data_IF_737776403618
#
_entry.id   IF_737776403618
#
_cell.length_a   1.000
_cell.length_b   1.000
_cell.length_c   1.000
_cell.angle_alpha   90.00
_cell.angle_beta   90.00
_cell.angle_gamma   90.00
#
_symmetry.space_group_name_H-M   'P 1'
#
loop_
_entity.id
_entity.type
_entity.pdbx_description
1 polymer ?
#
# COMPACT_ATOMS: atom_id res chain seq x y z
N UNK A 1 -2.75 -24.83 19.34
CA UNK A 1 -3.33 -23.27 19.65
C UNK A 1 -4.44 -23.25 19.24
N UNK A 2 -5.63 -22.02 19.65
CA UNK A 2 -6.15 -22.07 18.89
C UNK A 2 -6.60 -20.63 18.34
N UNK A 3 -5.53 -20.77 17.38
CA UNK A 3 -5.15 -18.89 17.13
C UNK A 3 -6.20 -18.50 16.29
N UNK A 4 -7.18 -18.79 15.93
CA UNK A 4 -8.06 -17.89 15.19
C UNK A 4 -9.05 -17.82 16.16
N UNK A 5 -9.72 -18.03 17.17
CA UNK A 5 -10.58 -18.04 18.67
C UNK A 5 -9.49 -16.84 19.25
N UNK A 6 -8.27 -17.15 19.31
CA UNK A 6 -7.84 -16.04 20.25
C UNK A 6 -7.49 -14.69 19.65
N UNK A 7 -7.58 -14.90 18.48
CA UNK A 7 -7.17 -13.59 17.47
C UNK A 7 -8.78 -12.75 17.41
N UNK A 8 -9.34 -13.77 17.16
CA UNK A 8 -11.01 -13.12 16.94
C UNK A 8 -11.69 -12.32 18.27
N UNK A 9 -11.01 -12.95 20.06
CA UNK A 9 -10.89 -12.41 20.57
C UNK A 9 -10.29 -11.23 21.36
N UNK A 10 -9.16 -10.85 20.79
CA UNK A 10 -8.17 -10.19 20.53
C UNK A 10 -8.94 -9.07 20.05
N UNK A 11 -9.58 -8.82 19.19
CA UNK A 11 -10.00 -8.20 17.97
C UNK A 11 -11.14 -7.49 18.76
N UNK A 12 -12.36 -8.38 18.91
CA UNK A 12 -13.38 -7.90 19.98
C UNK A 12 -13.18 -7.16 21.05
N UNK A 13 -12.53 -7.65 22.09
CA UNK A 13 -11.99 -7.13 22.65
C UNK A 13 -11.09 -6.08 23.11
N UNK A 14 -10.55 -5.63 21.94
CA UNK A 14 -9.73 -4.17 21.73
C UNK A 14 -10.32 -2.76 22.27
N UNK A 15 -9.85 -2.09 22.83
CA UNK A 15 -10.36 -0.89 23.47
C UNK A 15 -9.64 0.41 22.64
N UNK A 16 -10.70 1.41 22.07
CA UNK A 16 -9.58 2.51 21.22
C UNK A 16 -8.58 3.18 22.21
N UNK A 17 -9.01 3.48 24.12
CA UNK A 17 -8.39 3.80 24.73
C UNK A 17 -7.10 3.09 25.31
N UNK A 18 -6.55 2.11 24.87
CA UNK A 18 -5.68 1.10 25.06
C UNK A 18 -4.55 1.44 23.66
N UNK A 19 -5.19 1.72 22.55
CA UNK A 19 -4.17 2.26 21.31
C UNK A 19 -3.27 3.86 21.79
N UNK A 20 -2.01 3.48 21.75
CA UNK A 20 -1.56 5.13 21.72
C UNK A 20 -1.63 5.70 21.18
N UNK A 21 -1.16 7.31 20.80
CA UNK A 21 -1.50 8.58 20.63
C UNK A 21 -0.68 8.19 19.17
N UNK A 22 0.26 8.05 19.30
CA UNK A 22 1.48 7.86 18.20
C UNK A 22 0.75 6.70 17.12
N UNK A 23 0.50 5.92 17.30
CA UNK A 23 -0.24 4.37 16.68
C UNK A 23 -1.39 5.41 16.11
N UNK A 24 -2.53 5.93 16.88
CA UNK A 24 -3.31 6.60 16.30
C UNK A 24 -3.12 7.78 15.46
N UNK A 25 -1.79 8.57 15.52
CA UNK A 25 -1.68 9.54 14.83
C UNK A 25 -1.15 9.15 13.48
N UNK A 26 -0.22 7.76 13.70
CA UNK A 26 0.37 6.91 12.36
C UNK A 26 -1.02 6.64 11.35
N UNK A 27 -2.01 5.84 11.99
CA UNK A 27 -3.35 5.70 11.31
C UNK A 27 -3.41 6.96 10.40
N UNK A 28 -3.90 8.41 11.32
CA UNK A 28 -4.36 9.38 10.52
C UNK A 28 -3.41 9.80 9.70
N UNK A 29 -1.72 9.95 9.21
CA UNK A 29 -0.83 9.59 8.23
C UNK A 29 -1.22 8.80 7.41
N UNK A 30 -1.65 7.67 7.67
CA UNK A 30 -1.95 6.48 6.72
C UNK A 30 -3.21 6.48 5.92
N UNK A 31 -4.05 7.35 6.82
CA UNK A 31 -5.66 7.69 5.92
C UNK A 31 -5.04 8.66 5.03
N UNK A 32 -4.72 9.54 5.21
CA UNK A 32 -4.00 10.92 4.06
C UNK A 32 -3.21 10.40 2.88
N UNK A 33 -2.41 9.85 3.42
CA UNK A 33 -1.74 9.18 2.34
C UNK A 33 -2.51 7.96 1.16
N UNK A 34 -3.35 7.21 1.48
CA UNK A 34 -4.00 6.42 1.55
C UNK A 34 -5.45 7.27 0.31
N UNK A 35 -6.18 8.31 0.36
CA UNK A 35 -6.99 9.04 0.22
C UNK A 35 -6.30 9.57 -0.85
N UNK A 36 -4.89 10.69 -0.88
CA UNK A 36 -3.84 11.12 -1.78
C UNK A 36 -3.58 10.00 -2.92
N UNK A 37 -3.52 8.38 -2.73
CA UNK A 37 -3.12 7.22 -3.86
C UNK A 37 -4.49 6.86 -4.31
N UNK A 38 -5.78 7.00 -3.54
CA UNK A 38 -7.00 6.55 -4.18
C UNK A 38 -7.32 7.84 -5.14
N UNK A 39 -7.51 9.18 -4.92
CA UNK A 39 -7.45 10.28 -5.79
C UNK A 39 -7.19 10.09 -6.82
N UNK A 40 -5.12 10.41 -7.20
CA UNK A 40 -4.35 10.48 -7.58
C UNK A 40 -4.79 9.59 -8.97
N UNK A 41 -5.02 8.41 -8.52
CA UNK A 41 -5.39 6.91 -9.83
C UNK A 41 -6.75 7.24 -10.13
N UNK A 42 -7.70 7.84 -9.83
CA UNK A 42 -9.05 7.44 -10.07
C UNK A 42 -9.44 7.87 -11.31
N UNK A 43 -8.90 8.17 -12.29
CA UNK A 43 -8.77 8.77 -13.95
C UNK A 43 -8.05 7.87 -14.35
N UNK A 44 -7.31 6.91 -14.05
CA UNK A 44 -6.18 5.69 -14.17
C UNK A 44 -7.04 5.07 -15.45
N UNK A 45 -6.45 4.58 -16.48
CA UNK A 45 -7.26 3.33 -17.29
C UNK A 45 -7.58 1.89 -16.72
N UNK A 46 -6.30 1.78 -16.17
CA UNK A 46 -7.04 0.26 -14.75
C UNK A 46 -8.20 0.75 -14.05
N UNK A 47 -8.93 1.76 -14.12
CA UNK A 47 -9.72 2.56 -13.01
C UNK A 47 -11.05 2.92 -13.83
N UNK A 48 -10.79 2.93 -15.03
CA UNK A 48 -11.88 3.31 -15.84
C UNK A 48 -12.25 1.77 -16.45
N UNK A 49 -11.57 0.68 -16.43
CA UNK A 49 -11.79 -0.67 -17.36
C UNK A 49 -12.39 -1.17 -15.88
N UNK A 50 -12.21 -0.90 -14.86
CA UNK A 50 -13.02 -1.70 -13.89
C UNK A 50 -14.55 -0.97 -13.58
N UNK A 51 -14.58 0.16 -13.60
CA UNK A 51 -15.71 0.67 -13.00
C UNK A 51 -16.59 0.43 -14.77
N UNK A 52 -16.34 0.24 -16.00
CA UNK A 52 -16.85 -0.22 -17.20
C UNK A 52 -17.35 -1.42 -16.83
N UNK A 53 -16.53 -2.47 -16.06
CA UNK A 53 -17.36 -3.94 -16.17
C UNK A 53 -18.02 -4.19 -14.91
N UNK A 54 -17.75 -3.12 -14.09
CA UNK A 54 -18.63 -3.30 -12.30
C UNK A 54 -19.74 -2.24 -11.73
N UNK A 55 -19.87 -1.39 -13.10
CA UNK A 55 -21.47 -0.69 -12.83
C UNK A 55 -22.31 -1.34 -13.41
N UNK A 56 -22.68 -1.94 -14.19
CA UNK A 56 -23.55 -2.58 -14.49
C UNK A 56 -24.37 -3.06 -13.95
N UNK A 57 -23.58 -4.10 -12.39
CA UNK A 57 -24.11 -4.93 -11.11
C UNK A 57 -23.85 -4.31 -10.37
N UNK A 58 -23.69 -2.58 -10.14
CA UNK A 58 -23.87 -1.98 -9.04
C UNK A 58 -25.65 -1.94 -8.31
N UNK A 59 -24.81 -2.18 -7.48
CA UNK A 59 -26.47 -1.81 -6.02
C UNK A 59 -27.16 -0.77 -6.20
N UNK A 60 -27.45 -0.41 -5.00
CA UNK A 60 -27.73 1.08 -4.39
C UNK A 60 -26.23 2.21 -4.11
N UNK A 61 -26.53 2.90 -4.48
CA UNK A 61 -25.33 4.04 -3.93
C UNK A 61 -25.06 4.68 -2.80
N UNK A 62 -24.53 3.12 -2.00
CA UNK A 62 -24.20 3.80 -1.09
C UNK A 62 -23.03 4.34 -0.44
N UNK A 63 -21.44 4.35 -1.00
CA UNK A 63 -20.72 5.21 -1.03
C UNK A 63 -19.60 5.51 -2.17
N UNK A 64 -18.87 6.38 -2.12
CA UNK A 64 -18.43 6.96 -3.35
C UNK A 64 -17.10 6.43 -3.66
N UNK A 65 -17.25 6.58 -5.32
CA UNK A 65 -15.61 6.90 -5.74
C UNK A 65 -14.94 7.51 -5.22
N UNK A 66 -13.36 7.40 -4.93
CA UNK A 66 -12.71 8.63 -4.71
C UNK A 66 -12.20 9.24 -6.08
N UNK A 67 -12.10 10.73 -5.70
CA UNK A 67 -11.70 10.97 -6.96
C UNK A 67 -12.68 11.49 -8.46
N UNK A 68 -14.15 10.69 -7.94
CA UNK A 68 -14.56 10.67 -8.96
C UNK A 68 -16.39 11.25 -8.62
N UNK A 69 -17.13 11.46 -9.45
CA UNK A 69 -18.70 11.64 -9.14
C UNK A 69 -19.31 10.36 -9.02
N UNK A 70 -19.32 9.25 -9.66
CA UNK A 70 -19.47 7.52 -9.34
C UNK A 70 -20.06 7.29 -7.84
N UNK A 71 -21.26 6.98 -7.68
CA UNK A 71 -21.10 6.00 -6.31
C UNK A 71 -21.69 4.77 -6.63
N UNK A 72 -21.70 3.81 -5.66
CA UNK A 72 -21.28 2.01 -6.42
C UNK A 72 -22.47 1.86 -5.03
N UNK A 73 -22.81 0.21 -4.63
CA UNK A 73 -23.07 -0.01 -3.23
C UNK A 73 -21.83 -0.33 -2.64
N UNK A 74 -21.56 -0.54 -1.30
CA UNK A 74 -20.88 -0.42 -0.76
C UNK A 74 -19.73 -1.83 -0.83
N UNK A 75 -19.92 -2.49 -1.39
CA UNK A 75 -18.86 -3.28 -2.22
C UNK A 75 -17.60 -3.24 -3.09
N UNK A 76 -18.56 -2.72 -4.43
CA UNK A 76 -17.99 -1.98 -5.17
C UNK A 76 -17.22 -1.08 -4.73
N UNK A 77 -17.40 -0.57 -4.26
CA UNK A 77 -16.98 0.81 -3.42
C UNK A 77 -15.62 0.58 -3.18
N UNK A 78 -15.65 -0.50 -2.21
CA UNK A 78 -14.39 -1.27 -1.56
C UNK A 78 -13.57 -1.57 -2.56
N UNK A 79 -13.79 -2.35 -3.66
CA UNK A 79 -13.40 -2.96 -4.28
C UNK A 79 -12.20 -2.26 -5.13
N UNK A 80 -13.04 -0.79 -5.56
CA UNK A 80 -12.65 -0.13 -6.97
C UNK A 80 -11.68 1.08 -6.35
N UNK A 81 -12.20 1.57 -4.80
CA UNK A 81 -11.21 2.45 -4.21
C UNK A 81 -9.76 1.53 -4.27
N UNK A 82 -9.94 0.57 -3.38
CA UNK A 82 -8.89 -0.52 -3.29
C UNK A 82 -7.91 -0.66 -4.15
N UNK A 83 -8.81 -0.96 -5.30
CA UNK A 83 -7.88 -1.09 -6.25
C UNK A 83 -6.86 0.40 -6.90
N UNK A 84 -8.00 1.69 -6.60
CA UNK A 84 -7.48 3.00 -7.30
C UNK A 84 -6.36 3.59 -6.21
N UNK A 85 -6.35 2.85 -5.44
CA UNK A 85 -5.24 3.28 -3.76
C UNK A 85 -3.73 2.56 -4.53
N UNK A 86 -4.06 1.76 -4.87
CA UNK A 86 -2.61 0.93 -5.48
C UNK A 86 -2.01 0.43 -6.79
N UNK A 87 -2.78 1.42 -7.94
CA UNK A 87 -2.97 1.64 -9.24
C UNK A 87 -0.93 2.01 -9.17
N UNK A 88 -1.01 3.20 -8.72
CA UNK A 88 0.59 3.72 -8.68
C UNK A 88 1.67 2.98 -7.97
N UNK A 89 1.45 2.22 -7.34
CA UNK A 89 2.54 1.43 -5.92
C UNK A 89 3.57 2.51 -5.13
N UNK A 90 2.42 3.62 -4.94
CA UNK A 90 2.92 4.44 -4.06
C UNK A 90 2.48 4.66 -2.89
N UNK A 91 1.16 3.73 -2.17
CA UNK A 91 0.66 3.27 -0.67
C UNK A 91 1.82 3.19 0.46
N UNK A 92 1.77 3.48 1.34
CA UNK A 92 2.33 2.86 2.44
C UNK A 92 2.48 1.38 2.28
N UNK A 93 3.62 0.97 3.23
CA UNK A 93 4.21 -0.08 2.95
C UNK A 93 4.64 -0.78 4.60
N UNK A 94 4.50 -1.85 5.45
CA UNK A 94 5.19 -2.18 6.30
C UNK A 94 6.59 -2.33 6.24
N UNK A 95 6.89 -2.40 6.83
CA UNK A 95 8.27 -2.66 6.61
C UNK A 95 9.07 -3.96 6.14
N UNK A 96 7.99 -5.22 6.72
CA UNK A 96 8.01 -6.34 5.88
C UNK A 96 7.41 -6.96 4.27
N UNK A 97 6.95 -5.87 3.67
CA UNK A 97 6.48 -6.37 2.25
C UNK A 97 4.90 -6.20 1.93
N UNK A 98 4.49 -5.80 3.38
CA UNK A 98 2.61 -5.06 3.03
C UNK A 98 2.44 -4.32 2.76
N UNK A 99 1.01 -4.38 2.26
CA UNK A 99 0.59 -2.58 2.12
C UNK A 99 -0.46 -2.36 2.57
N UNK A 100 -0.57 -1.73 4.08
CA UNK A 100 -1.87 -2.25 4.92
C UNK A 100 -2.75 -1.90 5.01
N UNK A 101 -2.29 -0.18 4.04
CA UNK A 101 -3.52 0.61 3.68
C UNK A 101 -4.94 0.27 2.70
N UNK A 102 -4.16 -0.16 1.65
CA UNK A 102 -4.54 -0.59 0.81
C UNK A 102 -6.07 -1.84 0.73
N UNK A 103 -5.74 -2.50 1.53
CA UNK A 103 -7.20 -3.63 1.35
C UNK A 103 -7.89 -2.91 2.30
N UNK A 104 -7.57 -2.45 3.79
CA UNK A 104 -8.47 -1.88 4.86
C UNK A 104 -9.01 -1.03 4.66
N UNK A 105 -8.70 0.47 4.80
CA UNK A 105 -9.47 1.55 4.37
C UNK A 105 -10.30 1.61 3.48
N UNK A 106 -10.47 0.64 2.55
CA UNK A 106 -11.49 0.82 1.00
C UNK A 106 -13.09 0.59 1.94
N UNK A 107 -12.63 -0.39 2.42
CA UNK A 107 -13.84 -1.24 3.15
C UNK A 107 -14.52 -0.48 4.34
N UNK A 108 -13.40 0.35 5.25
CA UNK A 108 -13.91 1.07 6.26
C UNK A 108 -15.01 2.24 5.95
N UNK A 109 -13.63 3.07 4.82
CA UNK A 109 -15.03 4.12 4.07
C UNK A 109 -16.17 3.93 3.45
N UNK A 110 -15.87 3.05 2.98
CA UNK A 110 -17.65 2.35 2.43
C UNK A 110 -18.37 2.35 3.16
N UNK A 111 -17.80 1.70 4.48
CA UNK A 111 -18.75 1.08 5.52
C UNK A 111 -19.29 2.46 6.19
N UNK A 112 -18.25 3.23 6.52
CA UNK A 112 -18.32 4.63 7.07
C UNK A 112 -19.89 5.22 6.97
N UNK A 113 -19.67 5.89 5.23
CA UNK A 113 -20.26 6.46 4.27
C UNK A 113 -22.07 5.49 4.65
N UNK A 114 -21.75 4.27 4.52
CA UNK A 114 -22.90 3.43 4.07
C UNK A 114 -24.24 3.43 5.82
N UNK A 115 -23.29 3.17 6.82
CA UNK A 115 -23.75 3.02 8.25
C UNK A 115 -23.52 4.41 9.75
N UNK A 116 -22.78 5.86 8.86
CA UNK A 116 -22.58 6.78 9.81
C UNK A 116 -21.51 6.11 11.17
N UNK A 117 -20.26 6.25 10.62
CA UNK A 117 -19.63 5.65 11.87
C UNK A 117 -18.67 6.68 12.18
N UNK A 118 -18.46 7.01 12.92
CA UNK A 118 -17.73 7.96 14.03
C UNK A 118 -15.98 7.77 13.35
N UNK A 119 -14.91 8.99 13.32
CA UNK A 119 -13.92 9.08 13.15
C UNK A 119 -13.08 8.42 14.07
N UNK A 120 -13.37 7.94 15.27
CA UNK A 120 -12.91 7.44 16.61
C UNK A 120 -12.98 6.18 16.19
N UNK A 121 -13.78 5.72 15.42
CA UNK A 121 -14.39 4.20 15.80
C UNK A 121 -13.45 3.78 14.38
N UNK A 122 -13.32 4.40 12.94
CA UNK A 122 -12.95 4.37 12.08
C UNK A 122 -11.37 3.96 12.06
N UNK A 123 -10.56 4.96 12.91
CA UNK A 123 -9.54 4.89 13.44
C UNK A 123 -9.16 3.69 13.92
N UNK A 124 -9.92 3.00 15.07
CA UNK A 124 -9.75 2.32 16.35
C UNK A 124 -9.89 0.63 15.21
N UNK A 125 -10.78 0.99 14.47
CA UNK A 125 -11.11 -0.17 13.31
C UNK A 125 -10.05 -0.74 12.72
N UNK A 126 -9.43 0.38 11.84
CA UNK A 126 -8.16 0.74 10.88
C UNK A 126 -6.85 -0.12 11.74
N UNK A 127 -6.74 0.71 13.08
CA UNK A 127 -5.32 -0.14 13.42
C UNK A 127 -5.60 -1.61 13.64
N UNK A 128 -6.46 -1.96 14.07
CA UNK A 128 -6.84 -3.20 14.66
C UNK A 128 -6.93 -4.24 13.18
N UNK A 129 -7.49 -3.43 12.35
CA UNK A 129 -7.42 -4.40 10.82
C UNK A 129 -5.75 -4.43 10.26
N UNK A 130 -5.02 -3.58 10.29
CA UNK A 130 -3.13 -3.92 9.98
C UNK A 130 -2.85 -4.64 11.16
N UNK A 131 -3.23 -4.46 12.49
CA UNK A 131 -2.40 -5.61 13.39
C UNK A 131 -2.98 -7.15 12.79
N UNK A 132 -3.99 -7.28 12.61
CA UNK A 132 -4.24 -8.48 12.20
C UNK A 132 -3.51 -8.75 10.76
N UNK A 133 -4.03 -8.16 9.66
CA UNK A 133 -3.51 -8.46 8.68
C UNK A 133 -1.59 -8.45 8.50
N UNK A 134 -1.06 -8.16 8.71
CA UNK A 134 0.08 -7.74 9.37
C UNK A 134 0.81 -9.14 10.03
N UNK A 135 0.08 -9.58 11.11
CA UNK A 135 0.24 -10.48 12.35
C UNK A 135 0.25 -11.59 11.50
N UNK A 136 -0.68 -11.98 10.49
CA UNK A 136 -1.30 -12.96 9.99
C UNK A 136 -0.21 -12.84 8.49
N UNK A 137 -0.09 -12.13 7.70
CA UNK A 137 1.41 -12.23 6.85
C UNK A 137 2.41 -12.86 7.29
N UNK A 138 3.55 -11.93 8.53
CA UNK A 138 4.13 -11.88 9.36
C UNK A 138 4.46 -13.58 9.46
N UNK A 139 3.32 -14.25 9.66
CA UNK A 139 3.32 -15.80 10.23
C UNK A 139 3.65 -16.50 8.96
N UNK A 140 3.33 -16.23 7.93
CA UNK A 140 4.01 -17.15 6.66
C UNK A 140 5.26 -16.38 5.77
N UNK A 141 5.69 -15.36 6.79
CA UNK A 141 6.78 -14.57 5.76
C UNK A 141 8.18 -15.25 6.61
N UNK A 142 9.14 -15.01 5.53
CA UNK A 142 9.30 -15.17 3.96
C UNK A 142 9.06 -15.71 2.93
N UNK A 143 8.45 -17.05 3.18
CA UNK A 143 8.54 -18.23 2.47
C UNK A 143 6.78 -18.20 1.68
N UNK A 144 5.95 -17.52 2.03
CA UNK A 144 4.63 -17.50 1.47
C UNK A 144 5.05 -16.53 -0.10
N UNK A 145 5.96 -15.47 0.64
CA UNK A 145 6.29 -14.08 -0.61
C UNK A 145 6.76 -14.83 -1.76
N UNK A 146 8.03 -15.92 -0.91
CA UNK A 146 9.11 -16.29 -1.99
C UNK A 146 8.44 -17.62 -3.04
N UNK A 147 7.09 -18.28 -3.02
CA UNK A 147 6.94 -19.05 -3.61
C UNK A 147 5.48 -18.58 -4.89
N UNK A 148 5.59 -17.12 -4.72
CA UNK A 148 5.12 -16.31 -4.96
C UNK A 148 3.48 -15.48 -5.08
N UNK A 149 3.23 -15.46 -3.92
CA UNK A 149 2.03 -15.24 -3.23
C UNK A 149 2.06 -13.54 -2.99
N UNK A 150 1.34 -12.70 -3.70
CA UNK A 150 1.39 -11.33 -3.14
C UNK A 150 0.66 -11.03 -1.73
N UNK A 151 1.35 -11.03 -0.48
CA UNK A 151 0.99 -10.90 0.42
C UNK A 151 -0.16 -9.84 0.52
N UNK A 152 0.24 -8.67 0.41
CA UNK A 152 -1.07 -7.69 0.63
C UNK A 152 -2.10 -8.26 0.20
N UNK A 153 -2.53 -9.38 -0.91
CA UNK A 153 -3.72 -9.72 -1.23
C UNK A 153 -4.09 -10.59 0.07
N UNK A 154 -3.46 -11.68 0.41
CA UNK A 154 -3.33 -13.24 0.93
C UNK A 154 -3.41 -12.78 2.22
N UNK A 155 -2.87 -11.97 3.01
CA UNK A 155 -3.51 -11.33 3.94
C UNK A 155 -4.26 -9.98 4.42
N UNK A 156 -3.88 -9.18 3.54
CA UNK A 156 -5.04 -7.95 3.37
C UNK A 156 -6.81 -8.50 3.57
N UNK A 157 -7.15 -9.74 3.39
CA UNK A 157 -8.44 -9.64 3.18
C UNK A 157 -9.17 -9.97 4.96
N UNK A 158 -8.02 -10.82 5.74
CA UNK A 158 -8.09 -10.83 6.96
C UNK A 158 -7.72 -9.49 8.04
N UNK A 159 -7.14 -8.13 7.17
CA UNK A 159 -7.20 -6.97 8.09
C UNK A 159 -8.59 -6.17 7.50
N UNK A 160 -8.86 -6.49 6.30
CA UNK A 160 -10.22 -5.91 5.98
C UNK A 160 -11.65 -6.68 6.75
N UNK A 161 -11.28 -7.60 7.05
CA UNK A 161 -13.20 -8.50 7.74
C UNK A 161 -12.45 -8.11 9.30
N UNK A 162 -11.60 -8.13 9.83
CA UNK A 162 -11.15 -8.01 11.33
C UNK A 162 -11.75 -6.68 11.75
N UNK A 163 -11.09 -5.46 10.90
CA UNK A 163 -11.57 -4.05 10.48
C UNK A 163 -13.03 -4.08 10.28
N UNK A 164 -13.65 -4.72 9.38
CA UNK A 164 -15.48 -4.27 9.06
C UNK A 164 -15.92 -5.10 9.92
N UNK A 165 -15.79 -5.87 10.83
CA UNK A 165 -16.53 -6.97 11.45
C UNK A 165 -16.61 -5.92 13.06
N UNK A 166 -15.24 -5.50 13.11
CA UNK A 166 -15.04 -4.62 14.27
C UNK A 166 -16.38 -3.49 14.42
N UNK A 167 -16.34 -2.58 13.39
CA UNK A 167 -17.60 -1.74 13.06
C UNK A 167 -19.03 -1.92 13.24
N UNK A 168 -19.26 -3.23 12.39
CA UNK A 168 -20.30 -3.82 12.61
C UNK A 168 -20.69 -4.44 14.04
N UNK A 169 -19.74 -5.02 15.07
CA UNK A 169 -20.24 -4.80 16.46
C UNK A 169 -20.29 -6.52 16.31
N UNK A 170 -19.61 -7.48 15.60
CA UNK A 170 -19.33 -8.36 15.83
C UNK A 170 -19.08 -9.44 16.86
N UNK A 171 -19.28 -10.34 17.69
CA UNK A 171 -19.06 -11.24 18.67
C UNK A 171 -17.77 -11.86 18.41
N UNK A 172 -17.47 -12.78 19.62
CA UNK A 172 -16.13 -13.45 19.16
C UNK A 172 -16.57 -14.58 18.76
N UNK A 173 -17.60 -14.90 18.36
CA UNK A 173 -18.16 -16.18 17.25
C UNK A 173 -18.07 -16.10 15.99
N UNK A 174 -18.67 -14.63 16.13
CA UNK A 174 -18.84 -13.92 14.94
C UNK A 174 -17.55 -13.53 14.14
N UNK A 175 -16.70 -12.99 14.76
CA UNK A 175 -15.49 -12.79 14.16
C UNK A 175 -14.49 -13.75 13.71
N UNK A 176 -14.71 -15.09 14.77
CA UNK A 176 -13.98 -16.39 14.26
C UNK A 176 -14.59 -16.83 13.03
N UNK A 177 -15.73 -16.90 12.78
CA UNK A 177 -16.25 -17.20 11.04
C UNK A 177 -15.90 -15.71 10.01
N UNK A 178 -16.11 -15.08 10.26
CA UNK A 178 -15.71 -13.92 9.33
C UNK A 178 -14.15 -14.04 9.21
N UNK A 179 -12.99 -14.33 10.01
CA UNK A 179 -11.38 -14.69 9.76
C UNK A 179 -11.21 -16.08 9.04
N UNK A 180 -12.58 -16.83 9.26
CA UNK A 180 -12.55 -18.06 8.56
C UNK A 180 -13.19 -18.30 7.20
N UNK A 181 -14.10 -17.12 7.10
CA UNK A 181 -14.77 -16.85 5.31
C UNK A 181 -13.42 -15.85 4.81
N UNK A 182 -12.62 -15.28 5.33
CA UNK A 182 -11.61 -14.43 4.35
C UNK A 182 -10.51 -15.30 4.42
N UNK A 183 -10.03 -16.02 4.78
CA UNK A 183 -8.88 -17.29 4.84
C UNK A 183 -9.19 -18.27 3.16
N UNK A 184 -10.40 -18.50 3.22
CA UNK A 184 -10.87 -19.34 2.09
C UNK A 184 -10.70 -18.29 0.80
N UNK A 185 -10.98 -17.00 0.83
CA UNK A 185 -10.65 -15.81 0.13
C UNK A 185 -9.58 -15.36 -0.18
N UNK A 186 -8.30 -15.83 0.46
CA UNK A 186 -6.95 -15.10 0.10
C UNK A 186 -6.92 -15.23 -1.16
N UNK A 187 -6.13 -14.61 -1.60
CA UNK A 187 -5.31 -14.58 -3.49
C UNK A 187 -4.80 -13.47 -3.68
N UNK A 188 -4.21 -13.52 -4.77
CA UNK A 188 -2.71 -13.10 -5.57
C UNK A 188 -1.83 -13.55 -5.77
N UNK A 189 -1.43 -13.26 -7.04
CA UNK A 189 -0.13 -13.73 -7.56
C UNK A 189 1.35 -12.94 -8.02
N UNK A 190 2.19 -12.81 -7.44
CA UNK A 190 3.29 -12.35 -7.64
C UNK A 190 3.72 -12.05 -9.11
N UNK A 191 2.80 -13.36 -9.70
CA UNK A 191 3.25 -13.35 -11.67
C UNK A 191 2.44 -11.61 -12.41
N UNK A 192 1.42 -11.52 -11.24
CA UNK A 192 0.77 -10.03 -11.73
C UNK A 192 1.44 -8.88 -11.94
N UNK A 193 2.63 -8.64 -11.25
CA UNK A 193 3.51 -7.98 -11.10
C UNK A 193 3.66 -7.06 -12.37
N UNK A 194 3.56 -5.77 -12.71
CA UNK A 194 3.81 -5.18 -14.13
C UNK A 194 2.56 -4.68 -14.59
N UNK A 195 1.46 -5.50 -14.40
CA UNK A 195 0.22 -5.32 -15.13
C UNK A 195 -0.53 -4.80 -14.25
N UNK A 196 -2.05 -4.27 -14.60
CA UNK A 196 -3.41 -3.74 -14.01
C UNK A 196 -3.58 -4.60 -12.79
N UNK A 197 -3.56 -5.88 -12.93
CA UNK A 197 -3.94 -6.80 -12.43
C UNK A 197 -2.97 -6.78 -10.99
N UNK A 198 -1.85 -6.29 -10.33
CA UNK A 198 -1.63 -5.76 -9.16
C UNK A 198 -2.28 -5.52 -8.43
N UNK A 199 -2.86 -4.79 -8.43
CA UNK A 199 -3.23 -3.48 -8.01
C UNK A 199 -5.10 -4.33 -7.58
N UNK A 200 -5.62 -5.49 -8.34
CA UNK A 200 -6.75 -5.82 -8.32
C UNK A 200 -6.43 -6.65 -6.53
N UNK A 201 -5.86 -6.83 -6.38
CA UNK A 201 -5.33 -7.67 -4.91
C UNK A 201 -5.48 -6.88 -3.95
N UNK A 202 -5.02 -5.67 -3.64
CA UNK A 202 -5.68 -4.94 -2.38
C UNK A 202 -7.30 -4.86 -2.39
N UNK A 203 -7.89 -4.37 -3.66
CA UNK A 203 -9.32 -4.64 -3.91
C UNK A 203 -10.03 -5.29 -3.60
N UNK A 204 -9.62 -6.91 -4.06
CA UNK A 204 -10.09 -7.93 -3.89
C UNK A 204 -9.99 -8.35 -2.24
N UNK A 205 -9.47 -8.24 -1.80
CA UNK A 205 -9.12 -7.99 -0.24
C UNK A 205 -10.02 -7.43 0.53
N UNK A 206 -10.41 -6.10 0.18
CA UNK A 206 -10.87 -5.20 0.79
C UNK A 206 -12.60 -5.74 0.35
N UNK A 207 -12.84 -5.69 -0.54
CA UNK A 207 -14.09 -6.39 -1.21
C UNK A 207 -14.44 -7.40 0.27
N UNK A 208 -13.73 -8.79 -0.52
CA UNK A 208 -13.92 -9.93 0.12
C UNK A 208 -13.92 -10.17 1.19
N UNK A 209 -12.94 -8.77 2.53
CA UNK A 209 -13.09 -9.02 4.01
C UNK A 209 -14.15 -8.40 4.55
N UNK A 210 -14.63 -7.08 3.43
CA UNK A 210 -16.23 -6.87 4.09
C UNK A 210 -17.28 -7.67 3.59
N UNK A 211 -17.38 -8.24 3.08
CA UNK A 211 -18.39 -9.43 2.56
C UNK A 211 -18.09 -10.39 3.84
N UNK A 212 -16.90 -11.08 4.26
CA UNK A 212 -16.81 -12.01 4.99
C UNK A 212 -17.12 -11.44 6.54
N UNK A 213 -17.31 -10.16 6.91
CA UNK A 213 -17.99 -9.68 7.91
C UNK A 213 -19.34 -9.50 7.98
N UNK A 214 -19.86 -9.18 6.31
CA UNK A 214 -20.87 -9.04 6.45
C UNK A 214 -22.11 -10.86 6.46
N UNK A 215 -21.04 -11.64 5.89
CA UNK A 215 -21.98 -13.31 6.16
C UNK A 215 -21.60 -13.63 7.77
N UNK A 216 -20.64 -13.11 8.40
CA UNK A 216 -20.61 -13.59 9.72
C UNK A 216 -21.39 -12.60 10.42
N UNK A 217 -21.83 -11.74 10.03
CA UNK A 217 -22.72 -10.32 11.14
C UNK A 217 -24.40 -11.56 11.24
N UNK A 218 -24.55 -12.43 9.79
CA UNK A 218 -25.79 -12.76 9.23
C UNK A 218 -25.87 -14.00 10.12
N UNK A 219 -24.62 -14.90 10.91
CA UNK A 219 -24.47 -15.75 11.35
C UNK A 219 -24.33 -16.62 10.05
N UNK A 220 -23.68 -16.19 9.07
CA UNK A 220 -23.00 -17.23 8.00
C UNK A 220 -21.83 -18.21 8.74
N UNK A 221 -21.55 -19.09 8.97
CA UNK A 221 -20.70 -20.20 9.93
C UNK A 221 -19.53 -20.67 8.64
N UNK A 222 -17.88 -20.11 9.59
CA UNK A 222 -17.70 -20.93 8.92
C UNK A 222 -16.14 -22.18 9.96
N UNK A 223 -15.38 -22.46 9.66
CA UNK A 223 -14.01 -23.16 10.42
C UNK A 223 -13.64 -21.96 11.43
N UNK A 224 -13.88 -22.09 12.13
CA UNK A 224 -12.90 -21.89 13.48
C UNK A 224 -11.57 -22.21 13.94
N UNK A 225 -10.84 -22.36 13.05
CA UNK A 225 -9.49 -22.78 12.69
C UNK A 225 -8.74 -22.77 11.22
N UNK A 226 -9.63 -21.83 10.81
CA UNK A 226 -9.19 -21.01 9.41
C UNK A 226 -7.33 -20.96 9.16
N UNK A 227 -7.39 -20.08 9.91
CA UNK A 227 -5.72 -19.61 10.15
C UNK A 227 -4.79 -20.77 10.73
N UNK A 228 -4.88 -21.78 11.18
CA UNK A 228 -3.53 -22.45 11.86
C UNK A 228 -4.47 -24.53 12.00
N UNK A 229 -5.48 -24.53 11.43
CA UNK A 229 -5.86 -25.47 10.97
C UNK A 229 -4.53 -26.87 10.10
N UNK A 230 -4.78 -27.72 9.91
CA UNK A 230 -4.13 -28.90 8.97
C UNK A 230 -4.40 -28.33 7.37
N UNK A 231 -5.55 -27.91 7.20
CA UNK A 231 -5.82 -26.69 5.85
C UNK A 231 -5.94 -26.16 5.62
N UNK A 232 -5.96 -25.31 6.92
CA UNK A 232 -6.38 -23.50 6.91
C UNK A 232 -5.04 -22.92 6.08
N UNK A 233 -5.38 -21.66 6.26
CA UNK A 233 -4.18 -20.50 5.39
C UNK A 233 -2.91 -20.67 5.62
N UNK A 234 -2.90 -21.10 7.19
CA UNK A 234 -1.19 -20.91 7.24
C UNK A 234 -0.27 -21.88 6.75
N UNK A 235 -1.13 -23.14 6.56
CA UNK A 235 -0.25 -24.51 6.13
C UNK A 235 -0.33 -24.65 4.84
N UNK A 236 -1.82 -24.06 4.23
CA UNK A 236 -1.93 -24.44 2.61
C UNK A 236 -0.41 -23.20 1.88
N UNK A 237 -0.83 -21.87 2.24
CA UNK A 237 -0.07 -20.95 1.11
C UNK A 237 1.25 -20.92 1.90
N UNK A 238 2.05 -21.70 2.76
CA UNK A 238 3.33 -21.32 3.11
C UNK A 238 4.32 -23.10 3.60
N UNK A 239 5.04 -23.01 3.05
CA UNK A 239 5.71 -24.24 3.60
C UNK A 239 6.79 -23.87 4.96
N UNK A 240 6.18 -22.72 5.89
CA UNK A 240 6.49 -21.99 6.91
C UNK A 240 5.61 -21.20 7.84
N UNK A 241 5.03 -21.69 8.81
CA UNK A 241 4.08 -21.31 9.28
C UNK A 241 4.32 -21.32 10.52
N UNK A 242 3.92 -20.10 11.48
CA UNK A 242 4.43 -20.05 13.21
C UNK A 242 3.38 -18.96 13.58
N UNK A 243 2.50 -19.90 13.90
CA UNK A 243 1.55 -19.54 14.52
C UNK A 243 0.93 -18.17 15.49
N UNK A 244 2.47 -18.34 16.57
CA UNK A 244 2.72 -17.31 17.47
C UNK A 244 2.84 -16.07 18.07
N UNK A 245 3.59 -15.70 16.07
CA UNK A 245 3.52 -14.49 15.71
C UNK A 245 2.01 -13.74 15.93
N UNK A 246 0.98 -14.20 15.42
CA UNK A 246 -0.24 -13.46 15.25
C UNK A 246 -0.62 -13.02 16.68
N UNK A 247 -0.62 -13.58 18.00
CA UNK A 247 -1.15 -13.51 19.07
C UNK A 247 -0.08 -12.90 20.14
N UNK A 248 1.29 -13.23 19.75
CA UNK A 248 2.08 -12.64 20.53
C UNK A 248 2.36 -11.09 20.62
N UNK A 249 2.15 -10.91 21.75
CA UNK A 249 2.46 -9.13 22.64
C UNK A 249 1.23 -8.23 21.64
N UNK A 250 0.03 -8.85 21.94
CA UNK A 250 -1.41 -8.23 21.40
C UNK A 250 -1.02 -7.36 22.42
N UNK A 251 -1.47 -5.61 21.52
CA UNK A 251 -2.06 -4.69 22.24
C UNK A 251 -0.75 -3.68 22.65
N UNK A 252 0.46 -4.72 23.02
CA UNK A 252 2.16 -3.90 23.66
C UNK A 252 3.05 -3.63 22.15
N UNK A 253 3.16 -4.30 21.51
CA UNK A 253 3.57 -4.12 20.05
C UNK A 253 2.87 -3.73 18.69
N UNK A 254 3.32 -2.69 18.31
CA UNK A 254 1.93 -2.31 17.30
C UNK A 254 2.79 -2.68 15.91
N UNK A 255 2.07 -2.66 15.24
CA UNK A 255 2.76 -3.35 13.50
C UNK A 255 2.82 -1.91 13.02
N UNK A 256 1.31 -1.23 13.36
CA UNK A 256 1.08 0.16 12.49
C UNK A 256 2.46 0.89 12.48
N UNK A 257 3.14 0.55 14.18
CA UNK A 257 4.39 1.15 13.97
C UNK A 257 5.28 1.47 12.73
N UNK A 258 5.61 0.26 12.30
CA UNK A 258 6.89 -0.09 11.40
C UNK A 258 5.73 0.03 9.66
N UNK A 259 4.93 0.51 9.91
CA UNK A 259 4.75 1.02 8.48
C UNK A 259 5.66 2.92 7.49
N UNK A 260 5.48 2.17 6.65
CA UNK A 260 6.32 3.21 5.74
C UNK A 260 5.51 3.70 5.05
N UNK A 261 6.28 4.73 3.74
CA UNK A 261 5.75 6.01 3.16
C UNK A 261 6.68 6.29 1.76
N UNK A 262 6.34 5.85 0.93
CA UNK A 262 6.67 5.74 -0.33
C UNK A 262 7.26 7.35 -1.02
N UNK A 263 8.11 8.27 -0.74
CA UNK A 263 8.72 9.48 -1.43
C UNK A 263 8.48 9.37 -3.07
N UNK A 264 8.49 7.88 -3.55
CA UNK A 264 8.69 7.79 -5.19
C UNK A 264 7.47 7.11 -5.27
N UNK A 265 6.90 7.36 -6.63
CA UNK A 265 6.07 6.12 -7.25
C UNK A 265 5.93 5.14 -7.99
N UNK A 266 7.23 4.18 -6.82
CA UNK A 266 7.52 2.75 -7.36
C UNK A 266 7.71 1.85 -6.27
N UNK A 267 8.52 0.87 -6.86
CA UNK A 267 8.72 -0.21 -5.62
C UNK A 267 9.69 -0.12 -5.07
N UNK A 268 9.89 -0.87 -3.52
CA UNK A 268 10.73 0.10 -2.43
C UNK A 268 11.71 -0.38 -2.38
N UNK A 269 12.37 -1.05 -3.30
CA UNK A 269 13.96 -1.69 -3.52
C UNK A 269 14.42 -1.09 -4.19
N UNK A 270 14.01 -0.12 -4.89
CA UNK A 270 14.60 0.85 -5.77
C UNK A 270 14.46 2.61 -5.34
N UNK A 271 13.62 2.64 -4.29
CA UNK A 271 13.72 4.17 -3.46
C UNK A 271 15.22 4.58 -2.80
N UNK A 272 16.16 3.51 -2.31
CA UNK A 272 17.80 4.41 -1.72
C UNK A 272 18.14 4.44 -3.78
N UNK A 273 18.05 4.12 -4.40
CA UNK A 273 18.42 4.19 -5.82
C UNK A 273 18.23 5.63 -6.43
N UNK A 274 16.65 6.21 -6.12
CA UNK A 274 16.11 7.24 -6.41
C UNK A 274 17.20 8.60 -5.59
N UNK A 275 16.62 7.83 -4.18
CA UNK A 275 16.98 9.07 -3.70
C UNK A 275 18.66 9.63 -3.62
N UNK A 276 19.32 8.61 -3.83
CA UNK A 276 21.03 8.63 -3.93
C UNK A 276 21.09 9.40 -5.10
N UNK A 277 20.62 9.19 -6.81
CA UNK A 277 20.34 9.93 -7.64
C UNK A 277 20.46 11.36 -7.67
N UNK A 278 19.09 11.65 -6.90
CA UNK A 278 18.18 13.26 -6.44
C UNK A 278 19.77 13.68 -5.83
N UNK A 279 20.36 13.22 -4.61
CA UNK A 279 21.03 14.11 -3.70
C UNK A 279 22.17 14.28 -4.52
N UNK A 280 22.87 13.46 -5.45
CA UNK A 280 24.10 13.71 -6.17
C UNK A 280 23.63 14.44 -7.57
N UNK A 281 22.70 14.75 -8.04
CA UNK A 281 22.44 15.69 -9.21
C UNK A 281 22.04 16.90 -8.08
N UNK A 282 21.52 17.01 -7.09
CA UNK A 282 21.14 18.32 -6.68
C UNK A 282 22.43 18.76 -5.97
N UNK A 283 23.60 17.85 -5.60
CA UNK A 283 24.50 18.39 -4.51
C UNK A 283 25.58 18.72 -5.98
N UNK A 284 25.45 18.14 -7.01
CA UNK A 284 26.77 18.98 -7.97
C UNK A 284 26.31 19.28 -9.46
N UNK A 285 24.90 20.10 -9.39
CA UNK A 285 24.37 20.85 -10.65
C UNK A 285 24.40 19.52 -11.70
N UNK A 286 24.35 18.19 -11.56
CA UNK A 286 23.98 17.10 -12.80
C UNK A 286 23.61 17.46 -13.64
N UNK A 287 23.42 17.46 -15.19
CA UNK A 287 22.97 17.22 -16.00
C UNK A 287 22.77 15.70 -16.93
N UNK A 288 22.23 15.32 -17.66
CA UNK A 288 22.14 14.09 -18.31
C UNK A 288 23.33 13.94 -19.36
N UNK A 289 23.98 15.27 -19.80
CA UNK A 289 24.87 15.18 -20.89
C UNK A 289 26.06 15.06 -20.20
N UNK A 290 26.51 15.54 -18.78
CA UNK A 290 27.65 15.70 -17.90
C UNK A 290 27.78 14.35 -17.56
N UNK A 291 27.45 13.05 -17.83
CA UNK A 291 26.87 11.50 -17.15
C UNK A 291 27.50 10.87 -18.45
N UNK A 292 29.01 10.26 -17.82
CA UNK A 292 29.10 9.06 -18.52
C UNK A 292 28.80 7.67 -18.27
N UNK A 293 28.67 7.57 -17.26
CA UNK A 293 28.02 5.78 -16.73
C UNK A 293 27.58 6.14 -15.24
N UNK A 294 26.41 5.43 -14.95
CA UNK A 294 26.05 5.03 -13.57
C UNK A 294 25.75 3.49 -13.25
N UNK A 295 27.05 3.26 -11.96
CA UNK A 295 27.16 1.79 -11.80
C UNK A 295 26.67 2.21 -10.44
N UNK A 296 25.48 1.17 -9.91
CA UNK A 296 24.47 0.71 -8.64
C UNK A 296 25.31 -0.48 -8.48
N UNK A 297 25.35 -0.37 -7.01
CA UNK A 297 25.27 -1.68 -6.44
C UNK A 297 24.27 -1.79 -5.66
N UNK A 298 23.67 -3.38 -5.79
CA UNK A 298 21.82 -3.31 -5.13
C UNK A 298 21.77 -4.32 -4.63
N UNK A 299 21.10 -4.64 -3.77
CA UNK A 299 19.97 -6.13 -3.42
C UNK A 299 20.09 -7.13 -3.96
N UNK A 300 20.25 -8.20 -3.98
CA UNK A 300 19.77 -9.80 -5.43
C UNK A 300 18.06 -9.45 -5.73
N UNK A 301 17.37 -8.75 -4.37
CA UNK A 301 15.99 -8.67 -4.58
C UNK A 301 15.58 -7.76 -5.81
N UNK A 302 16.29 -6.62 -6.22
CA UNK A 302 16.23 -5.67 -6.88
C UNK A 302 16.47 -6.38 -8.26
N UNK A 303 17.11 -7.30 -8.71
CA UNK A 303 17.06 -8.27 -10.03
C UNK A 303 15.94 -8.82 -10.28
N UNK A 304 15.18 -9.17 -8.94
CA UNK A 304 14.51 -10.28 -9.04
C UNK A 304 12.67 -9.42 -9.23
N UNK A 305 12.81 -8.21 -8.63
CA UNK A 305 11.39 -7.40 -8.79
C UNK A 305 11.19 -6.50 -9.80
N UNK A 306 12.51 -5.64 -9.82
CA UNK A 306 13.29 -4.04 -10.69
C UNK A 306 14.17 -4.23 -11.56
N UNK A 307 14.85 -5.72 -12.16
CA UNK A 307 15.29 -5.52 -13.57
C UNK A 307 14.88 -5.52 -14.81
N UNK A 308 14.07 -4.83 -15.00
CA UNK A 308 13.47 -4.79 -16.13
C UNK A 308 14.17 -3.34 -17.08
N UNK A 309 14.89 -3.75 -18.34
CA UNK A 309 16.04 -2.54 -19.03
C UNK A 309 15.32 -1.61 -19.59
N UNK A 310 14.09 -2.30 -20.70
CA UNK A 310 13.63 -2.00 -21.73
C UNK A 310 12.05 -1.38 -21.18
N UNK A 311 11.58 -0.94 -20.11
CA UNK A 311 10.15 -0.49 -19.91
C UNK A 311 9.66 0.35 -21.26
N UNK A 312 8.18 0.16 -21.45
CA UNK A 312 7.44 0.48 -22.86
C UNK A 312 6.49 1.29 -22.38
N UNK A 313 6.26 1.05 -20.45
CA UNK A 313 4.89 1.97 -20.10
C UNK A 313 4.99 2.29 -19.25
N UNK A 314 4.54 3.23 -18.50
CA UNK A 314 4.56 4.12 -17.36
C UNK A 314 4.42 2.69 -15.87
N UNK A 315 3.76 1.71 -16.25
CA UNK A 315 3.39 0.53 -15.27
C UNK A 315 5.34 -0.09 -15.64
N UNK A 316 5.27 -0.85 -16.09
CA UNK A 316 6.61 -1.63 -16.65
C UNK A 316 7.99 -0.64 -15.48
N UNK A 317 7.85 0.55 -16.25
CA UNK A 317 9.25 1.83 -15.54
C UNK A 317 9.32 1.83 -14.46
N UNK A 318 7.69 1.63 -13.57
CA UNK A 318 8.02 1.56 -11.76
C UNK A 318 8.92 -0.09 -11.45
N UNK A 319 8.85 -0.81 -12.54
CA UNK A 319 9.95 -2.40 -12.32
C UNK A 319 11.06 -2.32 -13.08
N UNK A 320 11.75 -0.81 -12.76
CA UNK A 320 12.85 -1.27 -13.69
C UNK A 320 13.84 0.22 -12.68
N UNK A 321 14.97 -0.47 -12.25
CA UNK A 321 15.94 0.21 -11.35
C UNK A 321 16.84 0.90 -12.82
N UNK A 322 16.85 0.67 -13.63
CA UNK A 322 17.37 1.34 -14.67
C UNK A 322 16.36 2.84 -15.23
N UNK A 323 15.19 3.18 -15.81
CA UNK A 323 14.67 4.04 -15.45
C UNK A 323 14.48 5.00 -14.39
N UNK A 324 14.37 4.01 -13.08
CA UNK A 324 14.34 5.18 -11.88
C UNK A 324 15.42 5.75 -11.82
N UNK A 325 16.61 5.14 -11.78
CA UNK A 325 17.80 5.85 -11.84
C UNK A 325 18.45 7.04 -12.62
N UNK A 326 17.53 6.86 -13.85
CA UNK A 326 17.46 7.72 -15.49
C UNK A 326 16.80 9.12 -14.93
N UNK A 327 15.29 8.74 -14.50
CA UNK A 327 14.25 9.49 -14.03
C UNK A 327 14.72 11.03 -13.39
N UNK A 328 15.57 10.31 -12.41
CA UNK A 328 16.01 10.84 -11.01
C UNK A 328 17.05 11.77 -11.04
N UNK A 329 17.96 11.40 -12.23
CA UNK A 329 19.16 12.11 -12.35
C UNK A 329 18.93 13.11 -13.73
N UNK A 330 17.84 12.48 -14.58
CA UNK A 330 17.35 13.67 -15.83
C UNK A 330 15.90 14.79 -14.81
N UNK A 331 16.13 14.16 -14.36
CA UNK A 331 14.41 15.61 -13.53
C UNK A 331 14.92 16.04 -12.09
N UNK A 332 15.47 15.53 -11.26
CA UNK A 332 15.26 15.21 -10.03
C UNK A 332 14.48 15.09 -9.27
N UNK A 333 13.56 14.19 -9.51
CA UNK A 333 11.98 13.74 -9.75
C UNK A 333 12.13 12.72 -9.64
N UNK A 334 10.87 12.02 -8.85
CA UNK A 334 10.32 10.37 -9.23
C UNK A 334 8.57 10.37 -8.91
N UNK A 335 7.88 11.17 -9.24
CA UNK A 335 6.71 11.05 -8.73
C UNK A 335 6.53 10.76 -9.47
N UNK A 336 4.66 10.38 -9.69
CA UNK A 336 3.57 9.74 -10.80
C UNK A 336 3.93 10.16 -12.30
N UNK A 337 4.26 11.57 -12.30
CA UNK A 337 4.71 11.98 -13.50
C UNK A 337 6.13 11.37 -14.47
N UNK A 338 7.03 11.06 -13.46
CA UNK A 338 8.41 10.54 -14.24
C UNK A 338 7.70 8.94 -14.56
N UNK A 339 7.09 8.42 -13.84
CA UNK A 339 6.52 7.14 -14.21
C UNK A 339 5.39 7.19 -15.25
N UNK A 340 5.08 8.00 -16.03
CA UNK A 340 4.09 7.96 -16.98
C UNK A 340 4.55 7.65 -18.32
N UNK A 341 4.03 7.04 -19.35
CA UNK A 341 4.24 6.30 -20.58
C UNK A 341 5.28 7.40 -21.51
N UNK A 342 5.03 8.47 -21.09
CA UNK A 342 5.66 9.71 -21.93
C UNK A 342 6.86 9.89 -21.42
N UNK A 343 6.84 9.81 -20.11
CA UNK A 343 8.13 9.78 -19.33
C UNK A 343 9.43 8.42 -19.43
N UNK A 344 9.06 7.75 -19.64
CA UNK A 344 9.49 6.39 -19.88
C UNK A 344 10.11 5.93 -20.91
N UNK A 345 9.53 6.93 -22.35
CA UNK A 345 9.73 6.92 -23.70
C UNK A 345 10.37 8.57 -23.97
N UNK A 346 10.81 9.15 -22.78
CA UNK A 346 11.50 10.49 -23.30
C UNK A 346 12.83 9.85 -23.76
N UNK A 347 13.43 10.49 -24.95
CA UNK A 347 14.65 10.43 -25.38
C UNK A 347 16.16 10.47 -24.89
N UNK A 348 15.58 11.45 -23.94
CA UNK A 348 16.86 11.93 -22.61
C UNK A 348 16.90 11.02 -21.43
N UNK A 349 15.75 10.34 -21.19
CA UNK A 349 15.57 9.19 -20.40
C UNK A 349 16.25 8.51 -20.55
N UNK A 350 15.90 8.04 -21.77
CA UNK A 350 16.04 6.49 -22.88
C UNK A 350 17.54 6.65 -22.80
N UNK A 351 18.18 7.61 -23.17
CA UNK A 351 19.47 7.77 -23.49
C UNK A 351 20.73 7.57 -21.99
N UNK A 352 19.71 8.08 -21.04
CA UNK A 352 20.55 7.93 -19.73
C UNK A 352 20.80 6.58 -18.95
N UNK A 353 19.14 6.09 -19.01
CA UNK A 353 18.79 4.64 -18.60
C UNK A 353 19.77 3.62 -19.59
N UNK A 354 20.46 3.69 -20.98
CA UNK A 354 21.34 2.95 -21.57
C UNK A 354 22.63 3.07 -20.70
N UNK A 355 23.32 4.54 -19.94
CA UNK A 355 24.34 4.18 -19.39
C UNK A 355 24.35 3.44 -17.73
N UNK A 356 23.17 3.29 -17.17
CA UNK A 356 23.22 2.46 -16.15
C UNK A 356 23.62 1.20 -16.30
N UNK A 357 24.19 0.68 -15.41
CA UNK A 357 24.35 -0.90 -14.79
C UNK A 357 24.42 -1.18 -13.54
N UNK A 358 23.58 -2.62 -13.62
CA UNK A 358 23.52 -2.69 -11.65
C UNK A 358 24.40 -4.16 -11.84
N UNK A 359 24.72 -4.01 -10.50
CA UNK A 359 25.55 -5.53 -9.57
C UNK A 359 25.37 -5.87 -8.56
N UNK A 360 25.02 -6.91 -8.25
CA UNK A 360 24.64 -8.13 -7.19
C UNK A 360 25.64 -7.55 -6.02
N UNK A 361 25.06 -7.12 -5.30
CA UNK A 361 26.21 -7.03 -3.32
C UNK A 361 25.12 -8.09 -2.41
N UNK A 362 25.08 -8.60 -2.08
CA UNK A 362 24.75 -9.51 -0.86
C UNK A 362 24.97 -8.31 0.64
N UNK A 363 26.06 -7.60 0.11
CA UNK A 363 25.99 -6.89 1.86
C UNK A 363 24.88 -5.70 1.75
N UNK A 364 24.17 -5.10 0.86
CA UNK A 364 23.73 -4.32 0.67
C UNK A 364 22.06 -5.20 1.08
N UNK A 365 21.78 -3.95 2.05
CA UNK A 365 20.26 -4.09 2.36
C UNK A 365 19.34 -3.99 1.30
N UNK A 366 18.14 -4.43 1.20
CA UNK A 366 16.82 -4.23 0.42
C UNK A 366 16.08 -3.19 -0.18
N UNK A 367 16.85 -1.88 0.89
CA UNK A 367 15.97 -0.67 0.05
C UNK A 367 17.39 -0.06 0.06
N UNK A 368 18.60 -0.51 0.31
CA UNK A 368 19.87 0.38 0.28
C UNK A 368 20.25 0.42 -1.49
N UNK A 369 21.35 1.41 -1.96
CA UNK A 369 22.20 1.14 -3.12
C UNK A 369 23.62 2.08 -2.89
N UNK A 370 24.44 1.90 -3.62
CA UNK A 370 25.61 2.06 -3.50
C UNK A 370 25.34 2.96 -5.38
N UNK A 371 25.90 4.18 -5.83
CA UNK A 371 26.06 4.91 -6.87
C UNK A 371 27.46 5.25 -6.69
N UNK A 372 28.07 4.96 -7.57
CA UNK A 372 28.76 5.77 -8.64
C UNK A 372 28.64 6.15 -9.70
N UNK A 373 28.57 7.61 -10.15
CA UNK A 373 28.27 8.44 -11.46
C UNK A 373 29.29 8.75 -12.20
N UNK A 374 30.37 8.31 -12.98
CA UNK A 374 31.30 8.81 -13.70
C UNK A 374 31.18 9.89 -14.50
N UNK A 375 31.92 10.85 -14.53
CA UNK A 375 31.48 12.21 -15.44
C UNK A 375 32.14 12.47 -16.84
N UNK A 376 32.09 12.82 -17.54
CA UNK A 376 32.95 12.96 -18.84
C UNK A 376 34.45 13.70 -18.82
N UNK A 377 33.98 14.75 -17.91
CA UNK A 377 35.17 15.53 -17.55
C UNK A 377 36.13 14.74 -16.62
N UNK A 378 35.70 13.76 -16.07
CA UNK A 378 36.88 12.24 -15.26
C UNK A 378 36.34 12.52 -14.24
N UNK A 379 35.54 13.31 -13.46
CA UNK A 379 35.08 13.03 -11.91
C UNK A 379 34.40 11.63 -12.03
N UNK A 380 35.03 11.35 -10.54
CA UNK A 380 33.77 10.14 -10.06
C UNK A 380 33.04 11.04 -8.79
N UNK A 381 32.08 10.44 -8.68
CA UNK A 381 31.17 10.53 -7.32
C UNK A 381 30.19 9.75 -7.17
N UNK A 382 30.71 9.50 -5.55
CA UNK A 382 29.75 8.28 -4.94
C UNK A 382 28.45 8.50 -4.08
N UNK A 383 27.87 8.13 -3.69
CA UNK A 383 26.48 7.54 -2.71
C UNK A 383 26.55 6.32 -2.20
N UNK A 384 26.39 6.21 -0.75
CA UNK A 384 25.79 5.00 -0.37
C UNK A 384 24.57 5.73 0.35
N UNK A 385 23.59 5.29 0.10
CA UNK A 385 22.00 5.23 0.52
C UNK A 385 21.79 4.30 1.61
N UNK A 386 22.14 4.40 2.73
CA UNK A 386 22.23 3.13 4.06
C UNK A 386 19.99 3.02 4.12
N UNK A 387 19.79 4.56 4.82
CA UNK A 387 18.46 4.81 4.70
C UNK A 387 18.05 5.97 3.72
N UNK A 388 16.79 5.09 2.90
CA UNK A 388 16.64 6.47 2.14
C UNK A 388 15.47 6.89 2.49
N UNK A 389 15.08 8.10 2.23
CA UNK A 389 14.04 8.55 2.47
C UNK A 389 13.05 7.96 2.75
N UNK A 390 11.46 8.14 3.45
CA UNK A 390 10.33 7.73 3.92
C UNK A 390 10.93 5.99 4.58
N UNK A 391 11.81 5.58 4.58
CA UNK A 391 11.87 4.63 6.04
C UNK A 391 11.77 4.48 7.10
N UNK A 392 11.91 3.73 7.61
CA UNK A 392 11.82 3.76 9.44
C UNK A 392 12.88 4.74 10.08
N UNK A 393 13.93 4.59 9.84
CA UNK A 393 14.66 5.39 10.33
C UNK A 393 15.08 6.79 9.39
N UNK A 394 14.44 7.30 8.41
CA UNK A 394 14.29 8.43 7.91
C UNK A 394 13.02 8.79 7.69
N UNK A 395 12.16 8.90 8.23
CA UNK A 395 10.59 9.00 7.59
C UNK A 395 10.29 10.50 7.12
N UNK A 396 9.47 10.15 6.34
CA UNK A 396 8.91 11.31 5.23
C UNK A 396 7.97 12.20 7.04
N UNK A 397 7.95 13.65 6.54
CA UNK A 397 6.94 14.49 7.93
C UNK A 397 6.01 14.48 7.31
N UNK A 398 4.76 15.17 8.32
CA UNK A 398 3.63 15.34 7.67
C UNK A 398 3.32 15.91 6.66
N UNK A 399 4.16 17.25 6.80
CA UNK A 399 4.74 18.06 5.60
C UNK A 399 4.52 17.33 4.20
N UNK A 400 5.49 16.53 4.35
CA UNK A 400 6.06 15.65 3.59
C UNK A 400 4.67 14.58 2.94
N UNK A 401 3.52 14.47 3.71
CA UNK A 401 2.74 13.77 3.01
C UNK A 401 1.56 14.53 2.70
N UNK A 402 1.96 15.84 2.94
CA UNK A 402 0.21 16.71 2.79
C UNK A 402 1.35 17.45 1.23
N UNK A 403 2.22 17.30 1.13
CA UNK A 403 2.73 18.00 -0.21
C UNK A 403 2.98 16.38 -1.27
N UNK A 404 2.95 15.11 -0.85
CA UNK A 404 2.72 14.29 -1.45
C UNK A 404 1.34 14.08 -1.96
N UNK A 405 0.26 14.54 -1.26
CA UNK A 405 -1.10 14.49 -1.60
C UNK A 405 -1.20 15.56 -2.33
N UNK A 406 -1.50 16.49 -2.11
CA UNK A 406 -1.12 17.71 -3.24
C UNK A 406 -0.95 17.22 -4.71
N UNK A 407 -0.06 16.87 -4.42
CA UNK A 407 0.77 16.40 -6.24
C UNK A 407 -0.21 15.29 -6.72
N UNK A 408 -0.63 14.21 -6.34
CA UNK A 408 -1.59 13.38 -6.82
C UNK A 408 -2.96 14.06 -6.85
N UNK A 409 -3.63 14.28 -5.84
CA UNK A 409 -4.83 15.50 -5.98
C UNK A 409 -4.92 16.63 -7.02
N UNK A 410 -3.67 16.97 -7.42
CA UNK A 410 -3.49 17.89 -8.65
C UNK A 410 -4.63 17.70 -10.13
N UNK A 411 -5.23 18.71 -10.25
CA UNK A 411 -6.14 17.98 -11.79
C UNK A 411 -7.22 17.96 -11.10
N UNK A 412 -7.33 17.34 -9.90
CA UNK A 412 -8.36 16.36 -10.16
C UNK A 412 -9.66 16.98 -9.17
N UNK A 413 -8.99 17.07 -8.10
CA UNK A 413 -9.80 18.00 -6.94
C UNK A 413 -9.44 19.51 -7.13
N UNK A 414 -10.66 20.47 -6.22
CA UNK A 414 -9.90 21.85 -6.53
C UNK A 414 -9.17 22.21 -5.44
N UNK A 415 -8.13 22.88 -4.97
CA UNK A 415 -7.54 23.67 -3.63
C UNK A 415 -8.30 23.61 -2.79
N UNK A 416 -9.44 23.96 -2.52
CA UNK A 416 -10.85 23.79 -1.52
C UNK A 416 -11.15 22.62 -0.96
N UNK A 417 -11.25 21.72 -2.31
CA UNK A 417 -11.66 20.28 -2.03
C UNK A 417 -10.42 19.95 -1.27
N UNK A 418 -9.23 19.80 -1.95
CA UNK A 418 -7.72 18.79 -1.42
C UNK A 418 -7.38 19.58 0.20
N UNK A 419 -8.05 20.60 0.49
CA UNK A 419 -7.96 21.34 1.95
C UNK A 419 -8.80 20.91 2.82
N UNK A 420 -9.31 20.83 2.16
CA UNK A 420 -10.58 19.79 3.35
C UNK A 420 -10.32 18.57 3.84
N UNK A 421 -10.31 17.47 2.55
CA UNK A 421 -9.54 16.42 2.62
C UNK A 421 -8.59 16.02 3.52
N UNK A 422 -7.52 16.74 3.39
CA UNK A 422 -6.34 16.90 4.32
C UNK A 422 -6.76 17.61 5.91
N UNK A 423 -7.88 18.39 6.15
CA UNK A 423 -8.40 18.68 7.71
C UNK A 423 -8.98 17.31 7.72
N UNK A 424 -9.63 16.92 7.24
CA UNK A 424 -10.64 15.59 7.84
C UNK A 424 -9.86 14.85 8.16
N UNK A 425 -9.02 14.30 7.13
CA UNK A 425 -7.65 13.21 7.87
C UNK A 425 -7.47 13.31 8.85
N UNK A 426 -6.53 14.83 9.16
CA UNK A 426 -5.75 15.45 10.65
C UNK A 426 -6.49 15.04 11.44
N UNK A 427 -8.05 15.43 11.60
CA UNK A 427 -9.17 15.89 12.51
C UNK A 427 -9.91 14.31 12.53
N UNK A 428 -9.15 13.27 12.25
CA UNK A 428 -10.24 12.37 11.89
C UNK A 428 -11.30 11.76 12.70
N UNK A 429 -10.25 11.32 14.20
CA UNK A 429 -10.72 11.02 15.23
C UNK A 429 -11.97 11.74 15.90
N UNK A 430 -11.91 13.10 15.86
CA UNK A 430 -12.95 14.04 16.18
C UNK A 430 -14.16 13.82 15.36
N UNK A 431 -14.18 13.41 14.16
CA UNK A 431 -15.41 13.69 13.22
C UNK A 431 -16.24 12.78 13.95
N UNK A 432 -17.66 13.32 14.15
CA UNK A 432 -18.80 12.28 14.20
C UNK A 432 -19.23 11.45 13.15
N UNK A 433 -18.73 11.65 12.08
CA UNK A 433 -19.08 10.93 10.70
C UNK A 433 -18.09 10.91 10.02
N UNK A 434 -17.38 9.50 9.85
CA UNK A 434 -15.95 9.06 8.78
C UNK A 434 -16.28 9.42 7.40
N UNK A 435 -17.25 9.08 7.33
CA UNK A 435 -17.93 9.58 5.37
C UNK A 435 -17.83 10.60 5.07
N UNK A 436 -17.48 11.96 5.57
CA UNK A 436 -17.53 13.04 5.13
C UNK A 436 -16.32 13.14 4.53
N UNK A 437 -14.70 11.91 4.84
CA UNK A 437 -13.82 12.30 3.91
C UNK A 437 -14.13 11.79 2.53
N UNK A 438 -15.11 10.58 2.23
CA UNK A 438 -15.49 10.39 1.29
C UNK A 438 -16.23 11.36 0.25
N UNK A 439 -17.13 11.85 1.18
CA UNK A 439 -17.78 13.03 0.46
C UNK A 439 -17.11 13.98 -0.30
N UNK A 440 -16.26 14.93 0.48
CA UNK A 440 -15.10 15.88 0.02
C UNK A 440 -14.32 15.21 -0.88
N UNK A 441 -13.80 14.08 -1.24
CA UNK A 441 -13.09 13.32 -1.97
C UNK A 441 -13.78 13.16 -3.45
N UNK A 442 -15.24 13.44 -3.56
CA UNK A 442 -15.93 13.69 -4.63
C UNK A 442 -15.20 14.81 -5.77
N UNK A 443 -15.12 14.46 -7.33
CA UNK A 443 -14.61 15.53 -8.08
C UNK A 443 -15.41 15.38 -9.25
#
# INVERSE_FOLDING_TARGET
>A
MEVTKTLARYIVQSRREEVPADVRHEAARALLNWCGCAIGASRHETINNMLAAVLPFAGQPQAQIFGRNERTDCLHAALVNGVSSHVFDFDDTHAKAIHPSAPVYPALLALSEWKGISGADLVHAFVVGVETECRVGLSVFPEHYAIGWHITGTAGVFGAAAASGKLLGLNEQQMAWALGIAATQSSGLREMFGSMCKSLHPGRASQNGLMAAMLASQNFTSSEQGIEAKRGFGRVMSTKFDPSIITADWGKRWELSSNMYKPFACGLVVQGTIDGCIQLRNENGLTPEMIDSVDLKVSPIVFELTAKENPQTGLEGKFSVFHAAAVALHTGMAGEAQFSDESVLNPVTVALRKRVRIERDESIGRVQSRITIKLKDGRTLERHVIHALGTLERPMSDADLEAKFRGLADGILTKKQADEVIRLCWTVETLPDAGAIARAAAA
#
